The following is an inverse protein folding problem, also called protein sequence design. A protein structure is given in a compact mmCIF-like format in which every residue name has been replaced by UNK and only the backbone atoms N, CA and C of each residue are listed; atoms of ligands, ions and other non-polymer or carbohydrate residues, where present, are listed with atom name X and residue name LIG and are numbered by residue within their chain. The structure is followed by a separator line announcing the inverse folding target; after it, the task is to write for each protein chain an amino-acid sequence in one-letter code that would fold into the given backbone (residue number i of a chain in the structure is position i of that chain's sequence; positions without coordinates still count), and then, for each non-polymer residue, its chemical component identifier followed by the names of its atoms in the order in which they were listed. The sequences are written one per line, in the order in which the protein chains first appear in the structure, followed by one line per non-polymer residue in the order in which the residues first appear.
data_IF_023867080405
#
_entry.id   IF_023867080405
#
_cell.length_a   1.000
_cell.length_b   1.000
_cell.length_c   1.000
_cell.angle_alpha   90.00
_cell.angle_beta   90.00
_cell.angle_gamma   90.00
#
_symmetry.space_group_name_H-M   'P 1'
#
loop_
_entity.id
_entity.type
_entity.pdbx_description
1 polymer ?
#
# COMPACT_ATOMS: atom_id res chain seq x y z
N UNK A 1 -1.42 -13.15 -31.93
CA UNK A 1 -1.72 -13.48 -30.24
C UNK A 1 -0.13 -13.57 -29.84
N UNK A 2 0.40 -12.34 -29.30
CA UNK A 2 1.42 -12.25 -28.49
C UNK A 2 1.83 -12.65 -27.01
N UNK A 3 2.10 -13.78 -26.35
CA UNK A 3 2.01 -14.44 -24.99
C UNK A 3 3.13 -13.12 -23.72
N UNK A 4 1.84 -12.39 -23.33
CA UNK A 4 2.18 -12.13 -21.90
C UNK A 4 3.07 -12.59 -21.29
N UNK A 5 4.48 -12.69 -21.09
CA UNK A 5 4.41 -13.42 -20.20
C UNK A 5 5.02 -12.92 -18.99
N UNK A 6 4.34 -13.17 -17.77
CA UNK A 6 3.70 -13.06 -16.65
C UNK A 6 5.19 -12.92 -15.63
N UNK A 7 5.60 -11.80 -15.26
CA UNK A 7 6.72 -11.59 -14.57
C UNK A 7 6.52 -11.98 -13.40
N UNK A 8 6.79 -13.25 -13.31
CA UNK A 8 7.44 -14.55 -12.17
C UNK A 8 8.86 -14.07 -11.73
N UNK A 9 9.09 -14.68 -10.65
CA UNK A 9 10.72 -14.59 -10.36
C UNK A 9 11.10 -15.27 -11.63
N UNK A 10 12.33 -14.18 -12.52
CA UNK A 10 12.65 -14.97 -13.21
C UNK A 10 13.84 -16.13 -12.90
N UNK A 11 13.85 -17.38 -14.08
CA UNK A 11 14.92 -18.23 -13.29
C UNK A 11 16.29 -17.63 -13.78
N UNK A 12 17.02 -17.93 -12.57
CA UNK A 12 18.38 -17.09 -12.75
C UNK A 12 18.99 -18.39 -13.17
N UNK A 13 19.74 -17.97 -14.81
CA UNK A 13 20.71 -19.20 -15.31
C UNK A 13 21.71 -19.77 -14.37
N UNK A 14 22.16 -20.74 -15.11
CA UNK A 14 23.35 -21.07 -14.40
C UNK A 14 24.54 -20.24 -14.99
N UNK A 15 24.85 -20.04 -15.86
CA UNK A 15 25.58 -18.64 -16.27
C UNK A 15 25.97 -17.14 -14.99
N UNK A 16 24.32 -16.95 -14.53
CA UNK A 16 23.80 -15.68 -14.00
C UNK A 16 24.51 -16.72 -12.91
N UNK A 17 24.48 -17.80 -12.10
CA UNK A 17 24.59 -18.05 -10.76
C UNK A 17 26.05 -18.06 -10.51
N UNK A 18 26.80 -18.11 -11.77
CA UNK A 18 28.30 -18.74 -11.85
C UNK A 18 28.70 -16.95 -11.49
N UNK A 19 28.20 -16.34 -12.54
CA UNK A 19 29.02 -14.93 -12.33
C UNK A 19 29.04 -13.88 -11.23
N UNK A 20 27.44 -14.09 -10.78
CA UNK A 20 27.28 -13.80 -8.92
C UNK A 20 28.11 -14.10 -8.26
N UNK A 21 28.70 -15.90 -8.29
CA UNK A 21 29.41 -16.42 -7.15
C UNK A 21 30.84 -16.22 -7.53
N UNK A 22 31.13 -15.82 -8.59
CA UNK A 22 32.19 -15.20 -8.92
C UNK A 22 32.91 -13.81 -8.52
N UNK A 23 31.81 -13.33 -9.01
CA UNK A 23 31.67 -11.74 -8.27
C UNK A 23 32.13 -11.66 -6.27
N UNK A 24 31.37 -12.38 -5.79
CA UNK A 24 31.28 -12.74 -4.29
C UNK A 24 32.99 -12.89 -4.14
N UNK A 25 33.84 -13.98 -4.63
CA UNK A 25 34.66 -14.25 -4.38
C UNK A 25 36.08 -13.41 -4.69
N UNK A 26 35.54 -12.76 -6.20
CA UNK A 26 36.79 -11.65 -6.37
C UNK A 26 36.64 -10.45 -5.27
N UNK A 27 35.49 -10.29 -4.68
CA UNK A 27 34.82 -8.83 -4.40
C UNK A 27 35.55 -9.27 -2.77
N UNK A 28 35.44 -10.53 -2.36
CA UNK A 28 36.26 -10.78 -0.69
C UNK A 28 37.42 -10.33 -1.40
N UNK A 29 38.34 -11.07 -2.08
CA UNK A 29 39.75 -10.37 -2.15
C UNK A 29 39.56 -9.21 -2.41
N UNK A 30 39.61 -8.52 -3.00
CA UNK A 30 39.42 -6.87 -3.28
C UNK A 30 39.55 -6.56 -1.99
N UNK A 31 38.41 -6.83 -1.12
CA UNK A 31 38.00 -6.35 0.17
C UNK A 31 39.30 -6.45 1.43
N UNK A 32 40.26 -7.55 1.21
CA UNK A 32 41.46 -8.03 1.82
C UNK A 32 42.45 -7.06 1.45
N UNK A 33 42.61 -7.40 -0.35
CA UNK A 33 43.67 -6.93 -0.81
C UNK A 33 43.59 -4.67 -0.54
N UNK A 34 42.74 -4.19 -0.52
CA UNK A 34 42.45 -2.82 -0.37
C UNK A 34 41.06 -2.98 0.53
N UNK A 35 41.71 -2.16 2.13
CA UNK A 35 40.26 -2.51 3.10
C UNK A 35 40.13 -0.37 2.62
N UNK A 36 41.16 -0.10 1.93
CA UNK A 36 40.75 1.40 2.13
C UNK A 36 39.65 1.89 0.72
N UNK A 37 39.14 1.06 -0.10
CA UNK A 37 37.89 1.51 -0.51
C UNK A 37 36.40 1.69 0.48
N UNK A 38 36.89 1.07 1.72
CA UNK A 38 35.78 1.29 3.05
C UNK A 38 35.77 2.68 3.23
N UNK A 39 36.61 3.48 3.12
CA UNK A 39 37.19 4.65 3.98
C UNK A 39 36.72 6.07 2.71
N UNK A 40 37.03 5.63 1.28
CA UNK A 40 36.58 6.05 -0.08
C UNK A 40 34.86 6.35 0.02
N UNK A 41 34.30 5.10 0.47
CA UNK A 41 32.66 5.43 0.50
C UNK A 41 32.43 5.91 1.47
N UNK A 42 32.71 6.20 2.58
CA UNK A 42 32.26 6.85 3.59
C UNK A 42 32.69 8.02 3.23
N UNK A 43 33.80 8.76 2.35
CA UNK A 43 34.09 10.01 1.90
C UNK A 43 32.67 10.71 1.22
N UNK A 44 32.05 9.37 -0.11
CA UNK A 44 31.25 9.91 -0.83
C UNK A 44 31.58 9.23 -2.23
N UNK A 45 32.52 8.39 -2.38
CA UNK A 45 33.19 8.02 -3.63
C UNK A 45 31.35 6.69 -4.08
N UNK A 46 30.91 7.18 -5.61
CA UNK A 46 30.15 6.02 -6.20
C UNK A 46 31.04 4.69 -5.76
N UNK A 47 30.15 3.24 -6.38
CA UNK A 47 31.17 2.31 -6.44
C UNK A 47 31.41 2.02 -8.23
N UNK A 48 31.08 3.14 -9.20
CA UNK A 48 31.65 2.85 -10.13
C UNK A 48 33.07 3.85 -10.23
N UNK A 49 33.58 4.83 -9.18
CA UNK A 49 34.53 5.83 -9.63
C UNK A 49 35.54 4.87 -7.92
N UNK A 50 34.62 4.09 -7.84
CA UNK A 50 35.83 3.45 -7.07
C UNK A 50 36.67 2.28 -7.89
N UNK A 51 35.55 1.64 -8.51
CA UNK A 51 36.30 0.33 -9.60
C UNK A 51 37.34 0.88 -10.56
N UNK A 52 36.77 2.34 -10.63
CA UNK A 52 38.09 3.38 -11.84
C UNK A 52 39.35 3.74 -10.91
N UNK A 53 38.93 3.76 -9.43
CA UNK A 53 40.47 4.30 -8.64
C UNK A 53 40.92 3.14 -8.85
N UNK A 54 41.11 2.25 -8.19
CA UNK A 54 41.46 0.95 -7.89
C UNK A 54 41.72 -0.08 -9.52
N UNK A 55 41.49 0.74 -10.55
CA UNK A 55 41.71 -0.09 -11.63
C UNK A 55 41.41 -2.16 -11.54
N UNK A 56 39.99 -2.30 -10.58
CA UNK A 56 39.50 -2.87 -10.81
C UNK A 56 39.24 -3.86 -11.67
N UNK A 57 39.02 -3.98 -13.09
CA UNK A 57 38.85 -4.30 -14.42
C UNK A 57 40.18 -5.14 -14.73
N UNK A 58 41.06 -4.55 -15.00
CA UNK A 58 42.39 -4.72 -15.28
C UNK A 58 43.23 -5.75 -14.09
N UNK A 59 42.84 -5.46 -12.74
CA UNK A 59 43.16 -6.29 -11.75
C UNK A 59 42.61 -7.59 -11.90
N UNK A 60 41.13 -7.76 -12.53
CA UNK A 60 40.93 -9.15 -12.35
C UNK A 60 40.98 -9.61 -13.75
N UNK A 61 40.76 -8.95 -14.64
CA UNK A 61 41.13 -9.44 -16.11
C UNK A 61 39.55 -9.29 -16.56
N UNK A 62 38.68 -8.41 -16.29
CA UNK A 62 37.22 -8.52 -15.95
C UNK A 62 37.06 -6.78 -17.29
N UNK A 63 35.53 -7.12 -17.80
CA UNK A 63 34.73 -5.86 -17.98
C UNK A 63 34.76 -4.79 -17.02
N UNK A 64 34.26 -3.66 -17.26
CA UNK A 64 33.58 -2.74 -16.67
C UNK A 64 32.49 -2.98 -15.64
N UNK A 65 31.24 -3.67 -16.35
CA UNK A 65 30.38 -4.00 -15.24
C UNK A 65 30.43 -4.88 -15.01
N UNK A 66 31.39 -5.75 -15.06
CA UNK A 66 31.78 -7.05 -14.27
C UNK A 66 32.58 -6.36 -12.63
N UNK A 67 33.49 -5.66 -13.47
CA UNK A 67 34.08 -4.86 -12.21
C UNK A 67 33.58 -4.12 -11.24
N UNK A 68 32.37 -3.30 -11.83
CA UNK A 68 31.16 -2.63 -10.67
C UNK A 68 30.72 -3.74 -9.90
N UNK A 69 30.50 -4.79 -10.14
CA UNK A 69 29.68 -6.03 -9.34
C UNK A 69 30.77 -6.91 -8.61
N UNK A 70 31.92 -6.83 -9.08
CA UNK A 70 32.82 -6.98 -8.13
C UNK A 70 33.75 -6.38 -6.82
N UNK A 71 33.09 -4.54 -6.91
CA UNK A 71 33.25 -3.94 -6.26
C UNK A 71 32.52 -3.67 -5.29
N UNK A 72 30.69 -3.93 -5.92
CA UNK A 72 29.84 -3.91 -5.13
C UNK A 72 29.51 -5.12 -4.03
N UNK A 73 29.90 -6.02 -4.23
CA UNK A 73 30.26 -7.49 -3.67
C UNK A 73 31.40 -7.16 -2.65
N UNK A 74 32.26 -6.62 -2.76
CA UNK A 74 33.39 -6.24 -1.72
C UNK A 74 32.87 -4.79 -0.92
N UNK A 75 31.93 -4.57 -1.14
CA UNK A 75 31.24 -3.72 -0.31
C UNK A 75 30.24 -4.42 0.62
N UNK A 76 29.88 -5.54 0.05
CA UNK A 76 28.97 -6.94 1.64
C UNK A 76 30.23 -7.20 2.74
N UNK A 77 31.55 -7.08 2.74
CA UNK A 77 32.22 -7.50 3.58
C UNK A 77 32.43 -6.55 4.08
N UNK A 78 32.33 -5.21 4.18
CA UNK A 78 32.74 -4.08 4.71
C UNK A 78 31.81 -3.27 5.57
N UNK A 79 30.30 -3.74 4.88
CA UNK A 79 29.22 -2.87 5.61
C UNK A 79 28.28 -4.17 6.00
N UNK A 80 27.44 -3.80 7.09
CA UNK A 80 26.15 -4.26 7.41
C UNK A 80 25.36 -3.90 6.19
N UNK A 81 23.95 -4.70 5.99
CA UNK A 81 23.12 -4.58 4.85
C UNK A 81 22.16 -2.53 5.21
N UNK A 82 22.30 -2.53 7.02
CA UNK A 82 21.85 -1.35 7.47
C UNK A 82 22.91 0.21 7.38
N UNK A 83 24.40 -0.58 7.31
CA UNK A 83 25.12 0.86 7.00
C UNK A 83 25.34 0.90 5.40
N UNK A 84 25.12 -0.22 4.55
CA UNK A 84 25.14 0.43 3.52
C UNK A 84 23.46 1.03 3.17
N UNK A 85 22.81 0.72 3.35
CA UNK A 85 21.35 1.50 3.47
C UNK A 85 21.53 2.85 4.06
N UNK A 86 21.92 3.15 5.02
CA UNK A 86 22.29 4.70 6.12
C UNK A 86 23.19 5.52 4.69
N UNK A 87 24.60 4.82 4.48
CA UNK A 87 25.16 5.67 3.65
C UNK A 87 24.88 5.92 1.93
N UNK A 88 24.25 4.99 1.09
CA UNK A 88 23.71 5.00 -0.16
C UNK A 88 22.16 5.85 0.03
N UNK A 89 21.33 5.29 0.48
CA UNK A 89 19.93 5.77 0.21
C UNK A 89 19.98 7.02 0.44
N UNK A 90 20.51 8.28 1.14
CA UNK A 90 20.47 10.13 1.16
C UNK A 90 21.19 10.00 0.24
N UNK A 91 22.31 9.48 -0.47
CA UNK A 91 22.68 9.90 -1.89
C UNK A 91 21.70 9.46 -3.03
N UNK A 92 21.20 8.46 -3.00
CA UNK A 92 20.34 8.68 -4.03
C UNK A 92 18.84 8.77 -3.80
N UNK A 93 18.17 9.69 -2.37
CA UNK A 93 17.41 10.73 -2.77
C UNK A 93 18.14 11.82 -3.52
N UNK A 94 19.03 12.26 -3.34
CA UNK A 94 19.69 13.51 -3.58
C UNK A 94 20.00 13.72 -5.07
N UNK A 95 20.46 12.78 -5.43
CA UNK A 95 20.63 12.61 -6.94
C UNK A 95 19.02 12.51 -7.32
N UNK A 96 17.94 11.37 -7.45
CA UNK A 96 16.60 11.50 -7.98
C UNK A 96 15.85 12.50 -7.39
N UNK A 97 16.48 13.69 -6.38
CA UNK A 97 15.73 15.02 -6.76
C UNK A 97 16.44 16.27 -7.60
N UNK A 98 17.76 15.74 -7.60
CA UNK A 98 18.82 16.54 -8.85
C UNK A 98 18.23 16.37 -9.91
N UNK A 99 18.19 14.82 -10.36
CA UNK A 99 17.56 14.49 -12.25
C UNK A 99 16.42 14.91 -12.08
N UNK A 100 15.51 14.99 -11.30
CA UNK A 100 13.67 15.57 -11.57
C UNK A 100 13.88 16.87 -11.77
N UNK A 101 14.58 17.59 -11.40
CA UNK A 101 15.02 19.22 -11.59
C UNK A 101 15.74 19.36 -12.80
N UNK A 102 16.55 18.93 -12.93
CA UNK A 102 17.21 18.58 -14.56
C UNK A 102 16.11 18.67 -15.19
N UNK A 103 15.41 17.50 -15.15
CA UNK A 103 14.85 16.74 -16.34
C UNK A 103 13.09 17.98 -16.40
N UNK A 104 13.00 18.23 -15.19
CA UNK A 104 12.00 19.69 -15.25
C UNK A 104 12.50 20.61 -16.34
N UNK A 105 13.81 21.37 -15.77
CA UNK A 105 14.80 22.22 -16.11
C UNK A 105 14.68 22.37 -17.61
N UNK A 106 15.07 20.99 -18.26
CA UNK A 106 15.66 20.53 -19.65
C UNK A 106 14.36 20.32 -20.34
N UNK A 107 13.09 20.63 -19.89
CA UNK A 107 11.67 20.20 -20.43
C UNK A 107 11.74 18.29 -21.54
N UNK A 108 12.20 17.33 -20.16
CA UNK A 108 12.20 16.04 -20.79
C UNK A 108 11.99 15.37 -19.99
N UNK A 109 11.12 14.18 -20.83
CA UNK A 109 10.89 13.03 -20.31
C UNK A 109 8.91 13.29 -19.79
N UNK A 110 8.60 13.16 -18.89
CA UNK A 110 7.04 13.89 -18.38
C UNK A 110 7.34 15.44 -18.43
N UNK A 111 8.01 16.64 -18.42
CA UNK A 111 7.96 17.77 -18.09
C UNK A 111 7.69 18.09 -19.53
N UNK A 112 9.02 17.63 -20.49
CA UNK A 112 8.51 17.79 -22.00
C UNK A 112 7.50 17.50 -22.67
N UNK A 113 6.51 16.81 -22.38
CA UNK A 113 5.02 16.39 -22.99
C UNK A 113 4.52 17.56 -22.73
N UNK A 114 3.54 17.61 -24.71
CA UNK A 114 2.56 18.71 -24.16
C UNK A 114 1.18 18.06 -23.36
N UNK A 115 0.72 18.63 -23.22
CA UNK A 115 -0.82 17.94 -22.58
C UNK A 115 -1.97 17.32 -23.67
N UNK A 116 -1.92 17.04 -24.24
CA UNK A 116 -2.27 16.19 -25.36
C UNK A 116 -1.61 15.00 -25.19
N UNK A 117 -0.20 14.75 -25.11
CA UNK A 117 0.42 13.80 -25.57
C UNK A 117 1.13 13.17 -24.00
N UNK A 118 0.60 13.51 -22.76
CA UNK A 118 -0.10 13.19 -21.70
C UNK A 118 -0.92 12.25 -21.80
N UNK A 119 -2.33 13.17 -22.17
CA UNK A 119 -3.62 12.48 -22.43
C UNK A 119 -3.85 11.04 -22.84
N UNK A 120 -3.24 11.39 -24.11
CA UNK A 120 -2.82 10.26 -25.17
C UNK A 120 -2.16 8.81 -24.68
N UNK A 121 -0.62 8.69 -23.77
CA UNK A 121 -0.35 8.08 -23.22
C UNK A 121 -0.96 7.70 -22.16
N UNK A 122 -1.34 8.45 -20.89
CA UNK A 122 -2.59 8.18 -20.21
C UNK A 122 -3.35 7.04 -20.76
N UNK A 123 -3.94 7.35 -21.97
CA UNK A 123 -5.61 6.09 -21.77
C UNK A 123 -4.60 4.86 -22.73
N UNK A 124 -3.71 4.98 -23.26
CA UNK A 124 -2.65 3.80 -23.51
C UNK A 124 -2.21 2.98 -22.57
N UNK A 125 -1.20 3.92 -21.87
CA UNK A 125 -1.56 3.27 -20.27
C UNK A 125 -2.75 2.33 -19.11
N UNK A 126 -3.96 3.31 -19.27
CA UNK A 126 -5.44 2.96 -18.77
C UNK A 126 -5.50 1.35 -19.42
N UNK A 127 -5.48 1.90 -20.65
CA UNK A 127 -6.08 0.13 -22.02
C UNK A 127 -5.12 -0.97 -21.38
N UNK A 128 -3.87 -0.61 -21.11
CA UNK A 128 -2.71 -1.84 -20.90
C UNK A 128 -2.66 -2.46 -19.76
N UNK A 129 -2.89 -1.39 -18.51
CA UNK A 129 -2.86 -1.52 -17.12
C UNK A 129 -4.01 -1.70 -16.70
N UNK A 130 -5.18 -1.79 -17.03
CA UNK A 130 -6.20 -1.68 -17.01
C UNK A 130 -7.09 -3.15 -17.32
N UNK A 131 -6.26 -3.45 -18.36
CA UNK A 131 -6.87 -5.01 -18.89
C UNK A 131 -5.95 -5.92 -18.36
N UNK A 132 -4.42 -5.73 -17.88
CA UNK A 132 -3.68 -6.24 -17.57
C UNK A 132 -4.39 -6.51 -15.42
N UNK A 133 -4.53 -5.58 -14.97
CA UNK A 133 -5.15 -5.75 -13.66
C UNK A 133 -6.66 -6.36 -13.80
N UNK A 134 -7.30 -6.29 -14.73
CA UNK A 134 -8.74 -7.41 -14.80
C UNK A 134 -8.15 -8.46 -14.88
N UNK A 135 -7.50 -9.35 -15.53
CA UNK A 135 -6.83 -10.37 -16.12
C UNK A 135 -6.24 -10.97 -14.88
N UNK A 136 -5.21 -10.19 -14.04
CA UNK A 136 -4.80 -10.61 -12.76
C UNK A 136 -5.65 -10.44 -11.49
N UNK A 137 -6.96 -10.06 -11.61
CA UNK A 137 -7.63 -9.63 -10.24
C UNK A 137 -7.85 -8.83 -9.61
N UNK A 138 -6.70 -7.80 -9.79
CA UNK A 138 -6.14 -7.04 -8.99
C UNK A 138 -6.42 -5.62 -8.58
N UNK A 139 -6.03 -4.90 -7.81
CA UNK A 139 -7.12 -3.33 -7.99
C UNK A 139 -8.43 -3.52 -6.74
N UNK A 140 -9.25 -2.50 -7.90
CA UNK A 140 -10.39 -2.26 -8.37
C UNK A 140 -10.88 -3.75 -9.03
N UNK A 141 -10.63 -4.77 -9.71
CA UNK A 141 -11.07 -6.33 -10.17
C UNK A 141 -11.04 -7.21 -8.82
N UNK A 142 -9.92 -6.92 -8.06
CA UNK A 142 -10.16 -7.95 -6.71
C UNK A 142 -11.38 -7.87 -6.22
N UNK A 143 -11.92 -9.59 -5.93
CA UNK A 143 -12.97 -9.86 -4.97
C UNK A 143 -12.65 -9.05 -3.29
N UNK A 144 -11.55 -9.08 -3.10
CA UNK A 144 -11.32 -8.54 -2.11
C UNK A 144 -11.77 -7.32 -1.38
N UNK A 145 -11.49 -6.55 -2.42
CA UNK A 145 -11.38 -5.22 -2.46
C UNK A 145 -13.01 -4.71 -2.69
N UNK A 146 -13.83 -5.35 -3.44
CA UNK A 146 -15.23 -5.05 -3.54
C UNK A 146 -15.82 -5.58 -2.05
N UNK A 147 -15.57 -6.38 -1.65
CA UNK A 147 -15.81 -7.15 -0.13
C UNK A 147 -15.26 -5.27 1.04
N UNK A 148 -14.35 -5.16 0.68
CA UNK A 148 -13.93 -3.89 1.17
C UNK A 148 -14.18 -2.64 1.07
N UNK A 149 -14.44 -2.53 0.27
CA UNK A 149 -15.72 -1.51 -0.40
C UNK A 149 -16.44 -1.25 0.06
N UNK A 150 -17.58 -2.61 0.34
CA UNK A 150 -18.68 -2.55 0.56
C UNK A 150 -18.49 -2.60 2.34
N UNK A 151 -17.40 -3.31 2.90
CA UNK A 151 -17.32 -3.07 4.25
C UNK A 151 -16.99 -1.33 4.56
N UNK A 152 -16.32 -0.67 4.37
CA UNK A 152 -15.94 0.17 3.52
C UNK A 152 -16.83 1.57 3.68
N UNK A 153 -17.96 1.65 3.01
CA UNK A 153 -19.19 1.89 2.86
C UNK A 153 -20.16 2.13 4.25
N UNK A 154 -20.12 0.51 4.69
CA UNK A 154 -20.89 0.44 5.81
C UNK A 154 -19.88 1.16 7.03
N UNK A 155 -18.64 1.29 7.25
CA UNK A 155 -17.89 1.62 8.31
C UNK A 155 -18.18 3.07 8.19
N UNK A 156 -17.66 3.80 7.02
CA UNK A 156 -18.16 5.40 7.01
C UNK A 156 -19.22 5.61 7.14
N UNK A 157 -20.54 5.04 6.87
CA UNK A 157 -21.82 4.77 7.50
C UNK A 157 -21.62 4.69 8.80
N UNK A 158 -21.23 4.07 9.41
CA UNK A 158 -21.19 3.69 11.08
C UNK A 158 -20.08 4.72 11.91
N UNK A 159 -19.54 5.29 11.40
CA UNK A 159 -18.63 6.12 12.06
C UNK A 159 -19.17 7.50 11.52
N UNK A 160 -19.84 7.45 10.78
CA UNK A 160 -21.21 8.85 11.13
C UNK A 160 -21.97 9.36 11.77
N UNK A 161 -22.12 7.98 12.54
CA UNK A 161 -23.05 8.00 13.61
C UNK A 161 -22.52 7.94 14.82
N UNK A 162 -21.38 7.59 15.41
CA UNK A 162 -20.47 7.84 16.51
C UNK A 162 -19.80 8.61 16.50
N UNK A 163 -19.32 9.75 15.56
CA UNK A 163 -18.49 10.93 15.64
C UNK A 163 -19.25 12.13 15.59
N UNK A 164 -20.88 11.73 15.42
CA UNK A 164 -21.77 12.82 15.72
C UNK A 164 -21.76 14.28 16.54
N UNK A 165 -22.90 14.56 15.62
CA UNK A 165 -23.75 15.86 17.22
C UNK A 165 -24.17 14.88 18.75
N UNK A 166 -23.56 15.40 19.47
CA UNK A 166 -23.96 15.15 21.11
C UNK A 166 -24.90 15.32 21.68
N UNK A 167 -26.02 14.84 22.04
CA UNK A 167 -27.36 15.55 22.35
C UNK A 167 -27.53 14.74 24.10
N UNK A 168 -27.94 15.79 24.81
CA UNK A 168 -28.02 14.85 26.06
C UNK A 168 -26.98 14.34 26.77
N UNK A 169 -25.79 14.31 26.43
CA UNK A 169 -24.84 13.13 26.80
C UNK A 169 -24.48 12.36 25.91
N UNK A 170 -25.79 11.90 24.89
CA UNK A 170 -25.30 10.90 23.83
C UNK A 170 -25.18 10.71 22.79
N UNK A 171 -24.66 10.47 21.91
CA UNK A 171 -24.35 10.67 20.50
C UNK A 171 -25.70 9.98 19.41
N UNK A 172 -25.67 9.95 18.60
CA UNK A 172 -27.21 9.73 17.79
C UNK A 172 -27.22 8.22 17.89
N UNK A 173 -25.63 7.08 17.49
CA UNK A 173 -25.78 6.18 17.29
C UNK A 173 -26.56 4.95 18.88
N UNK A 174 -25.87 6.00 19.83
CA UNK A 174 -26.60 5.65 21.65
C UNK A 174 -27.42 5.75 21.43
N UNK A 175 -28.18 7.03 21.13
CA UNK A 175 -29.63 7.34 21.32
C UNK A 175 -30.71 6.42 20.40
N UNK A 176 -29.64 5.77 19.32
CA UNK A 176 -30.86 5.28 18.27
C UNK A 176 -30.82 3.45 18.92
N UNK A 177 -29.55 3.39 19.62
CA UNK A 177 -29.74 1.86 20.53
C UNK A 177 -30.95 1.83 21.77
N UNK A 178 -30.72 3.48 22.43
CA UNK A 178 -32.00 3.06 23.33
C UNK A 178 -33.24 3.15 23.37
N UNK A 179 -33.18 3.37 21.92
CA UNK A 179 -34.75 3.55 21.20
C UNK A 179 -35.00 1.87 20.83
N UNK A 180 -34.21 1.07 20.83
CA UNK A 180 -34.68 -0.19 20.52
C UNK A 180 -34.81 -1.08 21.50
N UNK A 181 -34.27 -0.80 22.84
CA UNK A 181 -34.53 -1.82 23.73
C UNK A 181 -35.72 -1.10 24.58
N UNK A 182 -36.37 0.23 24.46
CA UNK A 182 -37.48 0.67 24.60
C UNK A 182 -39.06 0.01 23.91
N UNK A 183 -39.55 -0.79 25.01
CA UNK A 183 -40.63 -1.77 24.64
C UNK A 183 -42.04 -0.56 24.04
N UNK A 184 -41.85 0.46 24.07
CA UNK A 184 -42.72 1.59 23.20
C UNK A 184 -42.08 2.33 22.19
N UNK A 185 -41.12 1.47 21.29
CA UNK A 185 -40.91 1.30 20.13
C UNK A 185 -40.51 0.53 19.40
N UNK A 186 -41.47 -0.62 19.70
CA UNK A 186 -41.86 -1.83 18.91
C UNK A 186 -43.81 -2.05 18.25
N UNK A 187 -43.68 -2.72 17.18
CA UNK A 187 -44.87 -2.71 16.94
C UNK A 187 -45.98 -3.22 18.10
N UNK A 188 -47.31 -3.35 17.80
CA UNK A 188 -47.98 -3.33 18.98
C UNK A 188 -48.45 -4.88 18.97
N UNK A 189 -49.17 -5.71 19.77
CA UNK A 189 -49.86 -7.09 19.52
C UNK A 189 -50.73 -6.87 18.62
N UNK A 190 -51.18 -7.74 17.12
CA UNK A 190 -51.77 -7.63 16.05
C UNK A 190 -50.92 -7.25 14.82
N UNK A 191 -49.91 -6.54 15.14
CA UNK A 191 -49.51 -6.15 14.15
C UNK A 191 -48.85 -7.35 13.19
N UNK A 192 -48.27 -7.47 11.68
CA UNK A 192 -47.68 -8.18 11.30
C UNK A 192 -45.79 -8.50 11.60
N UNK A 193 -46.08 -7.83 12.61
CA UNK A 193 -44.13 -7.41 12.86
C UNK A 193 -44.47 -7.41 13.99
N UNK A 194 -45.12 -7.86 15.14
CA UNK A 194 -45.47 -7.65 16.59
C UNK A 194 -44.27 -7.88 17.04
N UNK A 195 -44.04 -7.14 18.42
CA UNK A 195 -42.80 -7.52 18.92
C UNK A 195 -41.26 -7.32 18.20
N UNK A 196 -41.61 -6.41 16.89
CA UNK A 196 -39.97 -5.99 16.32
C UNK A 196 -39.82 -4.38 16.48
N UNK A 197 -38.88 -3.57 16.18
CA UNK A 197 -38.59 -2.50 16.26
C UNK A 197 -39.25 -1.71 15.57
N UNK A 198 -40.51 -1.29 15.91
CA UNK A 198 -40.77 0.42 14.80
C UNK A 198 -39.82 1.11 13.87
N UNK A 199 -39.04 0.98 13.19
CA UNK A 199 -38.27 1.55 12.14
C UNK A 199 -38.39 2.56 12.03
N UNK A 200 -40.00 3.07 11.86
CA UNK A 200 -40.10 4.18 11.24
C UNK A 200 -40.21 4.96 12.02
N UNK A 201 -40.98 5.03 13.06
CA UNK A 201 -40.94 5.57 14.76
C UNK A 201 -39.67 5.93 14.99
N UNK A 202 -38.18 4.78 15.23
CA UNK A 202 -37.20 5.65 15.42
C UNK A 202 -36.82 6.29 14.57
N UNK A 203 -37.01 6.17 13.15
CA UNK A 203 -36.09 7.21 12.47
C UNK A 203 -36.55 8.75 12.52
N UNK A 204 -37.77 8.71 12.91
CA UNK A 204 -38.30 10.16 12.99
C UNK A 204 -37.84 10.60 14.49
N UNK A 205 -37.99 10.08 15.40
CA UNK A 205 -36.85 10.58 17.04
C UNK A 205 -36.03 10.69 16.79
N UNK A 206 -35.11 10.06 16.12
CA UNK A 206 -33.59 10.73 15.96
C UNK A 206 -33.23 11.42 15.36
N UNK A 207 -33.80 11.67 13.92
CA UNK A 207 -34.05 12.41 13.35
C UNK A 207 -34.68 14.33 14.07
N UNK A 208 -35.44 14.20 15.03
CA UNK A 208 -36.22 15.55 15.78
C UNK A 208 -34.87 15.28 16.87
N UNK A 209 -34.50 14.45 17.52
CA UNK A 209 -33.39 14.91 18.23
C UNK A 209 -32.17 15.51 17.86
N UNK A 210 -31.78 15.00 16.94
CA UNK A 210 -30.53 15.17 16.01
C UNK A 210 -30.48 16.60 15.47
N UNK A 211 -31.57 17.00 14.65
CA UNK A 211 -31.67 17.81 13.83
C UNK A 211 -31.63 17.13 12.63
N UNK A 212 -31.61 15.63 11.99
CA UNK A 212 -31.03 15.14 10.64
C UNK A 212 -32.50 14.82 10.35
N UNK A 213 -31.85 14.61 8.77
CA UNK A 213 -33.06 13.96 8.06
C UNK A 213 -32.27 12.47 7.57
N UNK A 214 -32.66 11.53 8.19
CA UNK A 214 -31.58 10.59 8.03
C UNK A 214 -32.98 9.31 7.20
N UNK A 215 -32.86 8.72 6.95
CA UNK A 215 -33.54 7.93 5.73
C UNK A 215 -33.82 6.73 6.46
N UNK A 216 -35.49 6.00 6.36
CA UNK A 216 -35.38 4.34 7.25
C UNK A 216 -34.67 3.57 6.42
N UNK A 217 -34.30 3.61 5.29
CA UNK A 217 -33.10 2.82 4.95
C UNK A 217 -31.78 2.92 5.86
N UNK A 218 -31.59 4.12 5.92
CA UNK A 218 -29.94 4.52 7.00
C UNK A 218 -30.22 4.23 8.47
N UNK A 219 -31.59 3.83 8.54
CA UNK A 219 -32.01 3.24 10.59
C UNK A 219 -31.89 1.88 10.18
N UNK A 220 -32.73 1.21 8.96
CA UNK A 220 -32.57 -0.20 8.87
C UNK A 220 -31.17 -0.72 8.76
N UNK A 221 -30.26 -0.09 8.03
CA UNK A 221 -28.73 -0.49 7.66
C UNK A 221 -27.99 -0.65 9.10
N UNK A 222 -28.05 0.27 10.00
CA UNK A 222 -27.63 0.36 11.29
C UNK A 222 -27.89 -0.67 12.05
N UNK A 223 -29.15 -1.10 12.15
CA UNK A 223 -29.74 -2.07 13.28
C UNK A 223 -28.61 -3.72 12.15
N UNK A 224 -29.10 -3.51 10.78
CA UNK A 224 -28.45 -5.38 10.74
C UNK A 224 -26.97 -4.94 11.02
N UNK A 225 -25.99 -4.11 10.87
CA UNK A 225 -24.33 -4.29 11.06
C UNK A 225 -24.96 -4.28 13.04
N UNK A 226 -25.46 -3.75 13.61
CA UNK A 226 -25.01 -3.75 15.04
C UNK A 226 -25.83 -5.21 15.94
N UNK A 227 -26.72 -5.56 14.59
CA UNK A 227 -27.33 -7.28 15.21
C UNK A 227 -25.91 -8.22 14.95
N UNK A 228 -25.24 -7.85 13.75
CA UNK A 228 -24.11 -8.82 13.44
C UNK A 228 -22.88 -8.49 14.06
N UNK A 229 -22.89 -7.89 14.78
CA UNK A 229 -21.64 -7.20 15.47
C UNK A 229 -21.59 -8.02 16.99
N UNK A 230 -22.88 -8.04 17.45
CA UNK A 230 -23.41 -8.23 18.96
C UNK A 230 -23.40 -10.01 18.53
N UNK A 231 -23.80 -10.41 17.75
CA UNK A 231 -23.53 -11.95 17.04
C UNK A 231 -22.37 -11.86 16.72
N UNK A 232 -21.43 -11.47 16.03
CA UNK A 232 -19.96 -11.53 16.57
C UNK A 232 -19.06 -11.65 17.86
N UNK A 233 -19.60 -10.88 18.42
CA UNK A 233 -18.96 -10.52 19.83
C UNK A 233 -19.80 -11.73 20.84
N UNK A 234 -20.43 -12.13 20.53
CA UNK A 234 -21.35 -13.24 21.36
C UNK A 234 -20.75 -14.90 20.97
N UNK A 235 -20.67 -15.05 19.40
CA UNK A 235 -19.64 -15.74 18.77
C UNK A 235 -18.32 -15.97 19.09
N UNK A 236 -17.73 -14.90 19.67
CA UNK A 236 -16.00 -14.98 20.38
C UNK A 236 -16.04 -15.08 21.66
N UNK A 237 -17.23 -14.35 22.22
CA UNK A 237 -17.19 -14.92 23.87
C UNK A 237 -17.33 -16.08 24.57
N UNK A 238 -18.32 -16.98 23.30
CA UNK A 238 -18.24 -18.30 23.49
C UNK A 238 -17.25 -19.06 23.45
N UNK A 239 -15.85 -18.44 22.73
CA UNK A 239 -14.82 -19.45 22.75
C UNK A 239 -13.03 -19.16 23.97
N UNK A 240 -14.24 -18.93 25.15
CA UNK A 240 -13.72 -19.05 26.57
C UNK A 240 -14.88 -20.09 27.19
N UNK A 241 -14.58 -21.45 27.53
CA UNK A 241 -14.20 -21.81 28.18
C UNK A 241 -13.70 -23.42 27.46
#
# INVERSE_FOLDING_TARGET
MTELRGSGPREISNAEAFAIKMAKQKGALLAGNTPQIADDVRAGMSIGEIAKKYDVAREFGVTDQIAYSITKAALDTFFSPEERKAIFAPRLRQVSRQVGLESMANGVGLFGRSPEKRKADSRSAGQVGGAVSKELGKGIFSSKRKEYDALRSNRGRVDGWRGGKIVDGMDEAEYTLSLLGDPSFRHPIGHSKAGHPDVVKITRYVNEKYGNNRSINATKHFFANDIERTKNRIAKGYQKD
#
